data_IF_317790209243
#
_entry.id   IF_317790209243
#
_cell.length_a   1.000
_cell.length_b   1.000
_cell.length_c   1.000
_cell.angle_alpha   90.00
_cell.angle_beta   90.00
_cell.angle_gamma   90.00
#
_symmetry.space_group_name_H-M   'P 1'
#
loop_
_entity.id
_entity.type
_entity.pdbx_description
1 polymer ?
#
# COMPACT_ATOMS: atom_id res chain seq x y z
N UNK A 1 24.95 4.33 -12.97
CA UNK A 1 23.95 5.00 -13.14
C UNK A 1 22.92 4.95 -13.56
N UNK A 2 21.52 4.63 -12.87
CA UNK A 2 20.53 3.96 -13.09
C UNK A 2 19.88 5.29 -13.26
N UNK A 3 19.26 5.59 -14.62
CA UNK A 3 18.48 6.53 -15.44
C UNK A 3 17.23 6.45 -14.81
N UNK A 4 16.90 7.77 -13.88
CA UNK A 4 15.81 8.05 -13.79
C UNK A 4 14.70 8.67 -14.97
N UNK A 5 14.17 7.23 -15.65
CA UNK A 5 13.02 7.63 -16.54
C UNK A 5 11.89 7.99 -15.77
N UNK A 6 11.52 9.11 -15.72
CA UNK A 6 10.30 9.43 -15.18
C UNK A 6 9.37 8.95 -16.28
N UNK A 7 8.94 7.73 -15.61
CA UNK A 7 7.73 6.43 -16.03
C UNK A 7 6.65 7.44 -14.60
N UNK A 8 5.81 8.37 -15.38
CA UNK A 8 4.88 9.17 -14.79
C UNK A 8 3.85 8.64 -13.36
N UNK A 9 3.63 6.88 -13.93
CA UNK A 9 3.31 6.00 -13.29
C UNK A 9 3.92 5.11 -12.03
N UNK A 10 5.16 5.56 -12.40
CA UNK A 10 6.29 4.37 -11.30
C UNK A 10 5.72 4.44 -9.55
N UNK A 11 5.44 3.37 -8.74
CA UNK A 11 4.90 3.54 -8.06
C UNK A 11 6.07 2.57 -7.09
N UNK A 12 7.43 2.22 -7.10
CA UNK A 12 7.81 1.89 -6.31
C UNK A 12 9.01 2.31 -5.30
N UNK A 13 8.95 3.26 -5.46
CA UNK A 13 9.62 4.07 -4.47
C UNK A 13 8.60 5.07 -3.92
N UNK A 14 6.93 4.84 -3.80
CA UNK A 14 6.04 5.94 -2.68
C UNK A 14 6.61 5.58 -1.33
N UNK A 15 6.31 6.64 -0.80
CA UNK A 15 6.30 6.39 1.13
C UNK A 15 5.31 5.84 1.69
N UNK A 16 5.58 4.94 2.91
CA UNK A 16 5.11 4.29 3.65
C UNK A 16 3.47 5.29 3.98
N UNK A 17 2.60 4.65 4.10
CA UNK A 17 1.09 5.10 4.04
C UNK A 17 0.67 4.41 5.26
N UNK A 18 -0.54 5.38 5.53
CA UNK A 18 -1.44 4.65 6.62
C UNK A 18 -2.49 3.59 6.29
N UNK A 19 -2.59 2.61 6.55
CA UNK A 19 -3.17 1.25 5.94
C UNK A 19 -3.85 0.56 7.15
N UNK A 20 -5.37 1.27 6.72
CA UNK A 20 -6.29 -0.05 7.63
C UNK A 20 -7.30 -0.98 7.06
N UNK A 21 -7.68 -1.81 8.11
CA UNK A 21 -8.26 -3.17 7.37
C UNK A 21 -9.71 -2.56 8.50
N UNK A 22 -10.44 -2.54 6.81
CA UNK A 22 -11.88 -2.26 6.78
C UNK A 22 -12.52 -3.75 7.27
N UNK A 23 -12.23 -4.68 7.72
CA UNK A 23 -13.11 -5.68 8.18
C UNK A 23 -12.50 -5.75 10.15
N UNK A 24 -11.66 -5.91 10.84
CA UNK A 24 -11.48 -5.81 12.17
C UNK A 24 -10.79 -4.44 12.19
N UNK A 25 -10.80 -3.15 11.66
CA UNK A 25 -10.18 -1.85 12.21
C UNK A 25 -9.01 -1.83 12.77
N UNK A 26 -7.88 -2.96 12.52
CA UNK A 26 -6.86 -2.83 12.19
C UNK A 26 -5.82 -2.22 11.60
N UNK A 27 -5.01 -1.50 12.00
CA UNK A 27 -4.45 -0.12 11.75
C UNK A 27 -2.65 -0.19 11.95
N UNK A 28 -2.34 -0.03 10.28
CA UNK A 28 -0.65 -0.13 10.52
C UNK A 28 -0.25 1.05 9.60
N UNK A 29 1.16 1.11 10.03
CA UNK A 29 2.08 2.08 9.18
C UNK A 29 2.83 1.21 8.15
N UNK A 30 2.33 1.03 6.30
CA UNK A 30 3.37 0.21 5.83
C UNK A 30 2.53 0.77 4.35
N UNK A 31 2.84 -0.07 3.92
CA UNK A 31 2.95 -0.61 2.29
C UNK A 31 1.67 -1.23 1.63
N UNK A 32 0.59 -1.02 1.44
CA UNK A 32 0.13 -2.27 0.84
C UNK A 32 0.40 -2.79 -0.29
N UNK A 33 0.35 -3.97 -0.52
CA UNK A 33 1.46 -4.80 -1.77
C UNK A 33 0.42 -4.33 -3.12
N UNK A 34 1.55 -3.58 -3.87
CA UNK A 34 0.56 -2.92 -5.56
C UNK A 34 1.65 -3.11 -6.46
N UNK A 35 1.25 -4.03 -7.77
CA UNK A 35 2.10 -3.82 -8.87
C UNK A 35 2.24 -2.80 -9.22
N UNK A 36 3.69 -2.54 -9.50
CA UNK A 36 3.84 -1.62 -10.16
C UNK A 36 4.12 -1.83 -11.73
N UNK A 37 2.80 -0.93 -12.48
CA UNK A 37 2.86 -1.07 -13.80
C UNK A 37 3.63 -0.82 -14.59
N UNK A 38 4.57 0.22 -14.61
CA UNK A 38 6.05 0.30 -15.00
C UNK A 38 6.87 -0.69 -14.80
N UNK A 39 7.07 -1.62 -13.36
CA UNK A 39 8.37 -2.76 -12.93
C UNK A 39 7.11 -3.75 -12.67
N UNK A 40 6.47 -4.61 -13.35
CA UNK A 40 5.91 -5.77 -12.69
C UNK A 40 6.82 -6.89 -12.12
N UNK A 41 7.65 -7.01 -12.40
CA UNK A 41 8.71 -7.77 -12.00
C UNK A 41 8.97 -7.44 -10.68
N UNK A 42 9.45 -6.14 -10.15
CA UNK A 42 10.16 -5.51 -8.64
C UNK A 42 8.58 -5.75 -7.82
N UNK A 43 8.77 -6.52 -7.17
CA UNK A 43 7.75 -7.20 -5.92
C UNK A 43 8.35 -6.82 -4.98
N UNK A 44 7.59 -5.53 -3.93
CA UNK A 44 8.47 -5.22 -2.78
C UNK A 44 7.89 -6.60 -1.81
N UNK A 45 8.97 -7.07 -1.13
CA UNK A 45 8.37 -8.34 -0.59
C UNK A 45 8.45 -7.92 1.06
N UNK A 46 7.84 -6.07 1.54
CA UNK A 46 8.16 -5.88 2.51
C UNK A 46 6.04 -5.24 2.60
N UNK A 47 6.00 -4.96 1.49
CA UNK A 47 4.12 -5.15 1.40
C UNK A 47 3.28 -5.80 1.85
N UNK A 48 2.39 -4.99 2.43
CA UNK A 48 1.20 -6.29 3.36
C UNK A 48 -0.01 -6.55 2.09
N UNK A 49 0.13 -7.52 2.19
CA UNK A 49 -0.74 -8.36 1.42
C UNK A 49 -2.14 -8.65 1.90
N UNK A 50 -2.30 -8.61 3.03
CA UNK A 50 -3.20 -9.58 4.40
C UNK A 50 -2.95 -8.53 5.33
N UNK A 51 -4.09 -8.15 5.96
CA UNK A 51 -4.63 -7.96 7.69
C UNK A 51 -3.46 -8.30 8.26
N UNK A 52 -2.46 -8.21 8.98
CA UNK A 52 -1.46 -8.64 9.73
C UNK A 52 -2.19 -9.62 11.35
N UNK A 53 -2.67 -8.84 11.10
CA UNK A 53 -4.00 -9.48 12.55
C UNK A 53 -4.18 -10.90 12.46
N UNK A 54 -3.70 -11.70 13.07
CA UNK A 54 -3.47 -13.28 12.81
C UNK A 54 -5.39 -13.84 12.82
N UNK A 55 -6.29 -13.04 13.59
CA UNK A 55 -7.55 -13.72 13.92
C UNK A 55 -8.55 -13.35 12.21
N UNK A 56 -8.16 -11.92 11.38
CA UNK A 56 -8.19 -11.20 10.14
C UNK A 56 -7.90 -11.81 9.13
N UNK A 57 -6.57 -11.56 8.95
CA UNK A 57 -6.07 -12.20 7.55
C UNK A 57 -6.82 -11.95 6.10
N UNK A 58 -7.29 -10.39 6.63
CA UNK A 58 -8.30 -10.16 5.30
C UNK A 58 -7.56 -9.07 4.54
N UNK A 59 -7.82 -9.46 3.02
CA UNK A 59 -7.28 -8.74 1.85
C UNK A 59 -8.00 -7.33 1.79
N UNK A 60 -9.48 -6.96 2.69
CA UNK A 60 -9.76 -5.44 2.96
C UNK A 60 -9.09 -4.46 3.58
N UNK A 61 -7.75 -4.24 3.18
CA UNK A 61 -7.04 -3.57 3.61
C UNK A 61 -6.84 -1.83 2.56
N UNK A 62 -6.82 -0.67 3.21
CA UNK A 62 -7.21 0.38 2.72
C UNK A 62 -6.30 1.68 2.68
N UNK A 63 -5.49 1.81 1.76
CA UNK A 63 -4.15 3.23 2.50
C UNK A 63 -5.49 4.37 1.92
N UNK A 64 -5.32 4.43 3.85
CA UNK A 64 -5.86 6.53 3.90
C UNK A 64 -4.92 7.18 3.66
N UNK A 65 -4.79 7.84 2.80
CA UNK A 65 -3.89 9.49 2.93
C UNK A 65 -4.75 10.53 3.51
N UNK A 66 -4.03 11.04 4.19
CA UNK A 66 -5.17 12.27 5.13
C UNK A 66 -5.96 13.30 5.09
N UNK A 67 -6.63 13.08 3.41
CA UNK A 67 -7.19 13.79 2.89
C UNK A 67 -8.28 13.26 2.76
N UNK A 68 -8.83 12.42 3.25
CA UNK A 68 -10.11 11.82 3.22
C UNK A 68 -10.74 12.10 4.37
N UNK A 69 -10.77 12.29 5.26
CA UNK A 69 -11.82 12.68 6.65
C UNK A 69 -12.93 13.74 5.42
N UNK A 70 -13.45 13.55 4.75
CA UNK A 70 -14.20 14.15 4.39
C UNK A 70 -16.32 13.96 4.12
N UNK A 71 -16.18 13.02 5.28
CA UNK A 71 -17.92 12.31 5.18
C UNK A 71 -17.89 13.70 6.02
N UNK A 72 -19.13 14.59 5.20
CA UNK A 72 -20.29 15.47 5.88
C UNK A 72 -21.36 14.77 5.57
#
# INVERSE_FOLDING_TARGET
>A
MAIKTELTNCICDRPPCHVVCTRCGFELMGRLQKVCPVHPKKLALMDHRECPNRSCKSIRLIEVSNDQISTK
#
